data_IF_474370050539
#
_entry.id   IF_474370050539
#
_cell.length_a   1.000
_cell.length_b   1.000
_cell.length_c   1.000
_cell.angle_alpha   90.00
_cell.angle_beta   90.00
_cell.angle_gamma   90.00
#
_symmetry.space_group_name_H-M   'P 1'
#
loop_
_entity.id
_entity.type
_entity.pdbx_description
1 polymer ?
#
# COMPACT_ATOMS: atom_id res chain seq x y z
N UNK A 1 -34.05 11.03 -15.41
CA UNK A 1 -33.20 11.11 -14.42
C UNK A 1 -32.13 10.05 -14.74
N UNK A 2 -32.32 9.06 -15.67
CA UNK A 2 -31.00 8.00 -16.46
C UNK A 2 -30.12 9.03 -17.41
N UNK A 3 -30.24 9.81 -17.90
CA UNK A 3 -29.95 10.87 -19.10
C UNK A 3 -28.21 11.88 -18.20
N UNK A 4 -28.96 12.17 -17.38
CA UNK A 4 -27.58 12.86 -16.51
C UNK A 4 -26.63 12.12 -15.98
N UNK A 5 -26.88 11.12 -15.69
CA UNK A 5 -25.89 9.94 -14.83
C UNK A 5 -24.89 9.55 -15.97
N UNK A 6 -25.30 9.14 -17.14
CA UNK A 6 -24.61 8.75 -18.79
C UNK A 6 -23.41 9.70 -18.62
N UNK A 7 -24.08 10.87 -19.09
CA UNK A 7 -23.39 12.19 -19.28
C UNK A 7 -22.32 12.56 -18.51
N UNK A 8 -22.23 12.66 -17.43
CA UNK A 8 -21.56 13.16 -16.29
C UNK A 8 -20.39 11.87 -15.99
N UNK A 9 -20.65 10.30 -16.12
CA UNK A 9 -19.73 9.24 -16.50
C UNK A 9 -19.01 9.39 -17.40
N UNK A 10 -19.30 9.74 -19.00
CA UNK A 10 -18.60 9.63 -20.29
C UNK A 10 -17.50 10.72 -20.20
N UNK A 11 -18.33 12.29 -19.40
CA UNK A 11 -17.14 13.63 -19.05
C UNK A 11 -15.76 13.01 -18.17
N UNK A 12 -16.28 12.41 -17.25
CA UNK A 12 -15.20 11.66 -16.21
C UNK A 12 -14.68 10.81 -16.91
N UNK A 13 -14.56 10.17 -17.66
CA UNK A 13 -14.12 9.09 -18.06
C UNK A 13 -12.73 9.81 -19.01
N UNK A 14 -13.91 10.45 -20.18
CA UNK A 14 -12.73 11.12 -20.88
C UNK A 14 -11.96 12.40 -20.30
N UNK A 15 -11.83 12.38 -19.05
CA UNK A 15 -10.92 13.06 -18.39
C UNK A 15 -9.51 12.81 -17.64
N UNK A 16 -9.99 11.60 -17.18
CA UNK A 16 -8.81 10.18 -16.82
C UNK A 16 -7.96 9.91 -18.10
N UNK A 17 -9.10 9.61 -19.03
CA UNK A 17 -7.88 9.22 -20.36
C UNK A 17 -6.97 10.67 -20.69
N UNK A 18 -7.37 11.52 -20.81
CA UNK A 18 -6.44 12.66 -21.11
C UNK A 18 -5.33 12.86 -19.92
N UNK A 19 -5.66 12.51 -18.48
CA UNK A 19 -4.58 13.01 -17.62
C UNK A 19 -3.93 11.61 -17.86
N UNK A 20 -4.19 10.56 -17.96
CA UNK A 20 -3.61 9.20 -18.24
C UNK A 20 -2.32 9.22 -19.95
N UNK A 21 -2.77 9.89 -20.85
CA UNK A 21 -2.19 10.18 -22.32
C UNK A 21 -0.86 10.90 -21.69
N UNK A 22 -1.35 12.13 -21.08
CA UNK A 22 -0.71 13.10 -20.55
C UNK A 22 0.74 12.92 -19.51
N UNK A 23 0.32 11.88 -18.70
CA UNK A 23 1.30 11.18 -17.96
C UNK A 23 1.90 10.67 -18.68
N UNK A 24 1.19 9.68 -19.24
CA UNK A 24 2.27 8.50 -20.32
C UNK A 24 3.41 8.96 -20.76
N UNK A 25 3.10 10.22 -21.54
CA UNK A 25 3.59 10.77 -22.80
C UNK A 25 5.10 11.95 -22.85
N UNK A 26 4.42 12.60 -21.00
CA UNK A 26 5.61 13.08 -20.57
C UNK A 26 6.46 12.40 -19.90
N UNK A 27 6.06 11.19 -19.27
CA UNK A 27 7.06 10.12 -18.95
C UNK A 27 7.74 9.38 -20.09
N UNK A 28 7.15 9.34 -20.81
CA UNK A 28 8.13 8.54 -22.21
C UNK A 28 9.39 8.70 -22.13
N UNK A 29 9.85 9.96 -22.10
CA UNK A 29 10.71 10.84 -22.44
C UNK A 29 12.00 10.56 -21.60
N UNK A 30 11.56 9.97 -20.64
CA UNK A 30 12.51 9.52 -19.26
C UNK A 30 12.33 8.05 -18.79
N UNK A 31 12.97 7.09 -19.68
CA UNK A 31 12.97 5.86 -19.77
C UNK A 31 14.12 5.59 -18.60
N UNK A 32 13.99 4.70 -17.92
CA UNK A 32 14.93 3.98 -16.40
C UNK A 32 15.17 2.65 -16.65
N UNK A 33 16.95 2.68 -16.05
CA UNK A 33 17.47 1.89 -15.92
C UNK A 33 18.17 1.07 -17.20
N UNK A 34 18.88 -0.41 -17.36
CA UNK A 34 19.25 -0.70 -18.35
C UNK A 34 18.17 -0.89 -19.83
N UNK A 35 17.19 -1.67 -19.16
CA UNK A 35 16.56 -2.05 -20.26
C UNK A 35 15.39 -0.86 -20.70
N UNK A 36 15.31 0.43 -20.53
CA UNK A 36 15.27 1.51 -20.70
C UNK A 36 13.39 1.46 -20.42
N UNK A 37 13.32 1.26 -18.89
CA UNK A 37 11.58 0.76 -18.52
C UNK A 37 10.86 2.14 -18.84
N UNK A 38 9.72 1.86 -19.54
CA UNK A 38 8.98 2.96 -19.91
C UNK A 38 7.15 2.96 -18.27
N UNK A 39 7.34 4.46 -18.17
CA UNK A 39 6.02 4.47 -17.30
C UNK A 39 5.02 3.92 -17.88
N UNK A 40 3.84 3.67 -17.65
CA UNK A 40 2.50 2.85 -18.02
C UNK A 40 1.50 2.85 -16.76
N UNK A 41 0.10 3.63 -17.11
CA UNK A 41 -0.54 3.66 -16.16
C UNK A 41 -1.90 2.13 -17.02
N UNK A 42 -1.64 1.45 -15.71
CA UNK A 42 -3.03 0.45 -16.28
C UNK A 42 -4.62 1.08 -15.88
N UNK A 43 -5.18 0.23 -16.91
CA UNK A 43 -6.71 0.08 -16.41
C UNK A 43 -6.96 -0.12 -14.99
N UNK A 44 -8.14 0.54 -14.53
CA UNK A 44 -8.60 0.59 -13.19
C UNK A 44 -9.14 -1.02 -12.81
N UNK A 45 -8.74 -1.61 -11.65
CA UNK A 45 -8.55 -2.58 -11.04
C UNK A 45 -10.07 -3.33 -11.04
N UNK A 46 -11.16 -3.63 -11.84
CA UNK A 46 -12.21 -4.33 -11.80
C UNK A 46 -13.57 -3.12 -12.41
N UNK A 47 -14.74 -3.84 -12.75
CA UNK A 47 -15.87 -3.06 -12.78
C UNK A 47 -16.29 -2.52 -11.62
N UNK A 48 -16.86 -1.47 -11.51
CA UNK A 48 -17.33 -0.39 -11.00
C UNK A 48 -18.91 -1.01 -9.94
N UNK A 49 -18.47 -1.76 -9.13
CA UNK A 49 -19.60 -2.18 -8.01
C UNK A 49 -19.55 -1.37 -6.18
N UNK A 50 -18.35 -1.16 -6.12
CA UNK A 50 -18.16 -1.20 -4.86
C UNK A 50 -18.09 0.90 -4.65
N UNK A 51 -18.74 1.19 -5.27
CA UNK A 51 -18.87 3.01 -4.78
C UNK A 51 -17.46 3.67 -4.88
N UNK A 52 -16.75 4.10 -5.91
CA UNK A 52 -16.03 5.45 -6.03
C UNK A 52 -14.60 4.78 -5.64
N UNK A 53 -14.25 3.74 -4.53
CA UNK A 53 -13.20 3.17 -4.41
C UNK A 53 -12.21 2.80 -5.28
N UNK A 54 -12.79 2.31 -6.95
CA UNK A 54 -12.47 1.72 -7.76
C UNK A 54 -11.75 2.22 -8.72
N UNK A 55 -11.52 3.24 -8.43
CA UNK A 55 -10.58 4.14 -10.05
C UNK A 55 -9.21 4.21 -9.46
N UNK A 56 -8.72 3.70 -8.74
CA UNK A 56 -7.59 3.29 -8.89
C UNK A 56 -6.25 2.79 -9.36
N UNK A 57 -5.84 3.39 -10.74
CA UNK A 57 -4.37 2.86 -11.77
C UNK A 57 -3.50 2.79 -11.09
N UNK A 58 -2.73 1.38 -11.68
CA UNK A 58 -1.37 1.52 -11.48
C UNK A 58 -0.71 1.53 -12.34
N UNK A 59 0.29 2.32 -11.72
CA UNK A 59 1.56 2.66 -11.95
C UNK A 59 2.89 2.07 -12.19
N UNK A 60 3.29 1.70 -13.56
CA UNK A 60 4.31 0.34 -13.82
C UNK A 60 5.26 0.63 -15.06
N UNK A 61 6.31 0.31 -14.12
CA UNK A 61 7.38 0.42 -15.04
C UNK A 61 7.90 -0.67 -16.14
N UNK A 62 7.49 -0.31 -16.86
CA UNK A 62 7.07 -1.93 -17.82
C UNK A 62 8.44 -2.03 -19.14
N UNK A 63 8.97 -3.32 -18.89
CA UNK A 63 9.27 -3.73 -20.41
C UNK A 63 8.76 -4.10 -21.17
N UNK A 64 8.92 -4.95 -21.87
CA UNK A 64 8.32 -5.91 -23.10
C UNK A 64 7.93 -7.18 -21.75
N UNK A 65 8.19 -7.68 -20.72
CA UNK A 65 8.39 -8.79 -19.97
C UNK A 65 8.31 -8.90 -18.97
N UNK A 66 8.54 -7.92 -18.59
CA UNK A 66 8.34 -7.65 -16.92
C UNK A 66 7.42 -6.25 -16.63
N UNK A 67 6.32 -6.07 -16.17
CA UNK A 67 5.73 -4.80 -15.21
C UNK A 67 5.74 -4.64 -13.09
N UNK A 68 6.93 -4.43 -13.00
CA UNK A 68 7.05 -3.94 -11.95
C UNK A 68 6.12 -2.63 -11.57
N UNK A 69 5.37 -2.87 -10.56
CA UNK A 69 4.08 -1.84 -9.80
C UNK A 69 4.95 -0.97 -8.67
N UNK A 70 5.24 0.28 -9.00
CA UNK A 70 5.83 1.38 -8.80
C UNK A 70 5.09 2.28 -7.76
N UNK A 71 3.42 2.25 -7.87
CA UNK A 71 2.38 2.89 -7.25
C UNK A 71 1.43 2.77 -7.94
N UNK A 72 0.28 3.99 -7.40
CA UNK A 72 -0.88 4.18 -7.83
C UNK A 72 -1.84 5.40 -7.74
N UNK A 73 -2.35 5.75 -8.70
CA UNK A 73 -2.84 7.18 -8.74
C UNK A 73 -4.68 6.65 -9.06
N UNK A 74 -5.27 7.87 -8.66
CA UNK A 74 -6.32 7.95 -8.61
C UNK A 74 -6.62 9.60 -9.18
N UNK A 75 -6.83 9.79 -10.47
CA UNK A 75 -7.63 10.96 -11.32
C UNK A 75 -8.81 11.56 -10.76
N UNK A 76 -9.70 11.33 -10.21
CA UNK A 76 -10.90 11.44 -10.10
C UNK A 76 -10.68 11.96 -8.56
N UNK A 77 -10.16 11.42 -7.29
CA UNK A 77 -9.48 11.93 -6.01
C UNK A 77 -8.53 12.78 -6.09
N UNK A 78 -7.87 12.71 -7.29
CA UNK A 78 -6.45 13.76 -7.27
C UNK A 78 -5.36 13.48 -6.14
N UNK A 79 -5.45 11.91 -5.96
CA UNK A 79 -4.27 10.97 -4.91
C UNK A 79 -3.80 10.10 -5.51
N UNK A 80 -2.59 9.76 -4.83
CA UNK A 80 -1.82 9.06 -5.55
C UNK A 80 -0.37 8.76 -4.67
N UNK A 81 -0.06 7.00 -5.04
CA UNK A 81 0.93 6.29 -3.97
C UNK A 81 1.95 5.93 -4.93
N UNK A 82 3.55 6.04 -4.42
CA UNK A 82 4.54 5.65 -5.03
C UNK A 82 5.50 5.07 -3.97
N UNK A 83 5.62 3.90 -4.74
CA UNK A 83 6.59 3.65 -3.90
C UNK A 83 7.95 3.99 -4.01
N UNK A 84 9.11 3.39 -2.94
CA UNK A 84 10.50 3.83 -2.71
C UNK A 84 10.94 2.71 -3.67
N UNK A 85 12.51 2.74 -3.97
CA UNK A 85 13.51 2.17 -4.80
C UNK A 85 12.96 1.02 -4.47
N UNK A 86 13.60 0.78 -2.48
CA UNK A 86 13.79 -0.60 -2.18
C UNK A 86 11.97 -1.60 -2.00
N UNK A 87 11.27 -0.58 -1.92
CA UNK A 87 9.81 -1.39 -1.82
C UNK A 87 9.74 -2.12 -3.33
N UNK A 88 10.35 -1.47 -4.52
CA UNK A 88 10.02 -1.58 -5.68
C UNK A 88 10.89 -2.66 -6.32
N UNK A 89 11.98 -2.73 -5.61
CA UNK A 89 13.09 -3.61 -6.20
C UNK A 89 12.74 -4.87 -5.66
N UNK A 90 12.16 -5.07 -4.00
CA UNK A 90 12.07 -6.02 -3.66
C UNK A 90 10.95 -6.93 -4.50
N UNK A 91 9.78 -6.12 -4.47
CA UNK A 91 8.79 -6.96 -4.88
C UNK A 91 8.77 -7.45 -6.37
N UNK A 92 9.52 -6.42 -7.49
CA UNK A 92 10.48 -6.76 -8.48
C UNK A 92 11.02 -7.89 -8.72
N UNK A 93 12.39 -8.56 -7.82
CA UNK A 93 13.12 -9.03 -7.68
C UNK A 93 12.53 -10.69 -6.87
N UNK A 94 11.55 -10.49 -5.98
CA UNK A 94 10.30 -11.35 -5.83
C UNK A 94 9.81 -12.44 -7.02
N UNK A 95 8.92 -11.49 -7.59
CA UNK A 95 8.24 -11.77 -8.77
C UNK A 95 8.92 -12.71 -9.65
N UNK A 96 9.99 -11.87 -10.10
CA UNK A 96 10.54 -11.96 -11.41
C UNK A 96 11.84 -13.01 -11.42
N UNK A 97 12.51 -13.42 -10.17
CA UNK A 97 13.65 -13.97 -9.64
C UNK A 97 14.83 -13.58 -10.75
N UNK A 98 14.95 -12.12 -11.16
CA UNK A 98 15.45 -11.28 -11.63
C UNK A 98 16.14 -10.19 -11.12
N UNK A 99 17.55 -10.00 -11.07
CA UNK A 99 18.35 -8.65 -10.52
C UNK A 99 17.46 -7.51 -11.37
N UNK A 100 16.87 -6.36 -10.19
CA UNK A 100 16.62 -4.92 -10.35
C UNK A 100 17.49 -4.26 -11.43
N UNK A 101 17.45 -4.04 -12.35
CA UNK A 101 18.00 -3.15 -13.37
C UNK A 101 18.28 -1.39 -13.32
N UNK A 102 17.14 -1.32 -12.75
CA UNK A 102 17.29 0.11 -11.76
C UNK A 102 18.28 0.38 -10.42
N UNK A 103 18.97 1.25 -10.77
CA UNK A 103 19.47 1.85 -9.41
C UNK A 103 19.10 2.70 -8.59
N UNK A 104 18.93 2.93 -7.48
CA UNK A 104 18.77 3.59 -6.43
C UNK A 104 18.63 5.13 -7.04
N UNK A 105 19.77 5.58 -7.27
CA UNK A 105 19.74 7.27 -7.93
C UNK A 105 19.62 7.56 -9.52
N UNK A 106 18.62 6.32 -10.29
CA UNK A 106 18.05 6.53 -11.48
C UNK A 106 16.82 6.53 -10.74
N UNK A 107 16.32 5.66 -10.05
CA UNK A 107 14.90 5.80 -9.89
C UNK A 107 14.32 6.94 -8.74
N UNK A 108 15.30 7.62 -7.75
CA UNK A 108 15.38 8.80 -7.50
C UNK A 108 14.71 9.85 -7.89
N UNK A 109 15.38 10.22 -9.53
CA UNK A 109 15.44 10.92 -10.28
C UNK A 109 13.92 10.78 -11.07
N UNK A 110 13.57 9.53 -11.42
CA UNK A 110 12.28 8.93 -11.64
C UNK A 110 11.20 9.38 -11.47
N UNK A 111 11.52 9.14 -9.51
CA UNK A 111 10.23 9.48 -8.26
C UNK A 111 9.88 11.11 -8.63
N UNK A 112 11.10 11.33 -8.70
CA UNK A 112 10.87 13.22 -8.67
C UNK A 112 10.25 13.49 -9.80
N UNK A 113 10.86 13.46 -10.80
CA UNK A 113 10.41 13.76 -11.91
C UNK A 113 8.40 13.34 -12.80
N UNK A 114 7.93 11.94 -11.88
CA UNK A 114 6.68 11.70 -11.97
C UNK A 114 5.97 12.37 -10.78
N UNK A 115 6.99 12.79 -9.36
CA UNK A 115 5.80 13.23 -8.66
C UNK A 115 5.71 14.77 -8.90
N UNK A 116 6.41 15.40 -9.68
CA UNK A 116 6.32 17.34 -10.15
C UNK A 116 5.56 16.72 -11.70
N UNK A 117 5.47 15.34 -12.37
CA UNK A 117 4.04 15.71 -13.59
C UNK A 117 2.68 15.65 -12.99
N UNK A 118 2.58 13.97 -11.74
CA UNK A 118 1.19 14.35 -11.09
C UNK A 118 1.09 15.78 -10.59
N UNK A 119 1.79 16.35 -9.59
CA UNK A 119 1.99 17.70 -8.86
C UNK A 119 1.26 18.66 -10.07
N UNK A 120 1.78 18.68 -11.15
CA UNK A 120 1.71 19.55 -12.11
C UNK A 120 -0.31 19.04 -12.81
N UNK A 121 -0.55 17.84 -13.18
CA UNK A 121 -1.67 17.13 -12.96
C UNK A 121 -2.85 17.38 -11.99
N UNK A 122 -2.35 18.25 -10.85
CA UNK A 122 -2.98 18.20 -9.64
C UNK A 122 -3.33 17.31 -8.51
N UNK A 123 -2.67 15.87 -8.76
CA UNK A 123 -2.54 14.90 -7.76
C UNK A 123 -1.58 14.92 -6.49
N UNK A 124 -2.12 15.08 -5.43
CA UNK A 124 -1.43 14.64 -4.60
C UNK A 124 -0.43 13.73 -4.02
N UNK A 125 0.63 13.43 -4.88
CA UNK A 125 1.32 11.92 -4.03
C UNK A 125 2.20 12.06 -3.17
N UNK A 126 2.09 10.61 -2.05
CA UNK A 126 2.90 10.17 -1.14
C UNK A 126 4.28 9.32 -1.30
N UNK A 127 5.03 9.11 -1.30
CA UNK A 127 6.33 7.95 -0.92
C UNK A 127 6.05 7.26 -0.14
N UNK A 128 6.13 5.70 -0.27
CA UNK A 128 5.81 4.95 1.17
C UNK A 128 6.40 3.40 0.35
N UNK A 129 7.72 3.56 1.84
CA UNK A 129 8.40 2.53 2.07
C UNK A 129 8.30 2.05 3.11
N UNK A 130 8.16 0.33 2.92
CA UNK A 130 8.00 -0.64 4.11
C UNK A 130 8.61 -1.72 3.38
N UNK A 131 9.61 -1.75 3.51
CA UNK A 131 10.60 -3.54 3.44
C UNK A 131 9.47 -4.60 3.99
N UNK A 132 8.97 -3.84 4.88
CA UNK A 132 8.25 -5.14 5.98
C UNK A 132 6.57 -5.43 5.79
N UNK A 133 6.31 -5.24 5.31
CA UNK A 133 4.83 -5.17 4.56
C UNK A 133 4.72 -5.50 3.08
N UNK A 134 5.65 -5.95 2.16
CA UNK A 134 5.49 -6.46 1.08
C UNK A 134 5.70 -8.25 1.31
N UNK A 135 4.66 -8.67 1.56
CA UNK A 135 4.80 -10.24 1.52
C UNK A 135 4.81 -10.58 -0.37
N UNK A 136 5.66 -11.17 -0.69
CA UNK A 136 5.65 -12.02 -1.81
C UNK A 136 4.47 -12.28 -2.39
N UNK A 137 3.64 -11.80 -3.41
CA UNK A 137 3.19 -12.09 -3.69
C UNK A 137 3.00 -13.35 -4.87
N UNK A 138 2.29 -14.19 -4.24
CA UNK A 138 2.90 -16.14 -4.57
C UNK A 138 1.74 -15.74 -6.29
N UNK A 139 2.34 -16.13 -7.54
CA UNK A 139 1.94 -16.00 -8.62
C UNK A 139 0.67 -17.05 -8.75
N UNK A 140 0.70 -17.98 -7.51
CA UNK A 140 -0.84 -18.73 -7.76
C UNK A 140 -1.92 -18.47 -6.83
N UNK A 141 -1.27 -17.10 -6.33
CA UNK A 141 -2.78 -16.07 -5.96
C UNK A 141 -2.87 -14.85 -6.40
N UNK A 142 -4.08 -14.64 -7.29
CA UNK A 142 -4.72 -13.60 -8.00
C UNK A 142 -4.74 -12.38 -7.01
N UNK A 143 -4.14 -11.27 -7.71
CA UNK A 143 -4.05 -10.15 -6.34
C UNK A 143 -5.29 -10.06 -5.69
N UNK A 144 -5.07 -10.63 -4.64
CA UNK A 144 -6.07 -9.79 -3.31
C UNK A 144 -5.60 -9.05 -2.56
N UNK A 145 -6.03 -7.89 -2.56
CA UNK A 145 -6.10 -6.70 -1.95
C UNK A 145 -5.06 -7.20 -0.22
N UNK A 146 -4.56 -6.14 -0.09
CA UNK A 146 -4.01 -6.16 1.11
C UNK A 146 -4.58 -7.03 2.37
N UNK A 147 -4.14 -8.18 3.05
CA UNK A 147 -5.36 -8.65 3.89
C UNK A 147 -5.90 -7.61 4.61
N UNK A 148 -7.30 -7.05 5.07
CA UNK A 148 -7.90 -6.46 5.77
C UNK A 148 -7.40 -7.16 7.11
N UNK A 149 -5.91 -5.68 7.84
CA UNK A 149 -6.20 -6.47 8.66
C UNK A 149 -7.11 -6.09 9.70
N UNK A 150 -7.52 -7.63 10.14
CA UNK A 150 -8.78 -7.67 11.01
C UNK A 150 -8.13 -7.35 12.34
N UNK A 151 -8.37 -6.33 12.56
CA UNK A 151 -8.31 -5.53 13.94
C UNK A 151 -8.90 -6.39 15.07
N UNK A 152 -7.92 -7.13 15.93
CA UNK A 152 -7.79 -7.94 16.89
C UNK A 152 -8.64 -6.68 18.10
N UNK A 153 -9.86 -6.43 17.80
CA UNK A 153 -10.79 -5.57 19.06
C UNK A 153 -10.95 -6.91 20.30
N UNK A 154 -10.44 -7.08 21.36
CA UNK A 154 -10.72 -8.14 22.22
C UNK A 154 -9.48 -7.27 23.61
N UNK A 155 -9.39 -5.68 23.66
CA UNK A 155 -9.05 -4.75 24.77
C UNK A 155 -10.33 -4.84 25.71
N UNK A 156 -11.51 -6.12 26.08
CA UNK A 156 -12.04 -5.45 26.98
C UNK A 156 -11.49 -5.73 28.66
N UNK A 157 -11.05 -4.18 29.17
CA UNK A 157 -11.24 -3.69 30.03
C UNK A 157 -12.49 -3.70 30.95
N UNK A 158 -12.96 -5.03 31.77
CA UNK A 158 -13.78 -5.25 32.97
C UNK A 158 -12.87 -4.92 34.38
N UNK A 159 -12.59 -3.78 35.02
CA UNK A 159 -13.17 -3.48 36.14
C UNK A 159 -14.15 -3.88 36.79
N UNK A 160 -14.36 -4.81 37.98
CA UNK A 160 -15.57 -4.54 38.52
C UNK A 160 -15.12 -4.75 39.96
N UNK A 161 -15.71 -4.65 41.06
CA UNK A 161 -15.01 -4.78 41.94
C UNK A 161 -15.39 -5.74 43.30
N UNK A 162 -14.01 -5.53 44.34
CA UNK A 162 -14.57 -6.10 45.80
C UNK A 162 -15.85 -5.93 46.45
N UNK A 163 -16.67 -7.36 46.76
CA UNK A 163 -16.77 -7.40 47.96
C UNK A 163 -16.92 -8.86 47.94
N UNK A 164 -16.73 -9.62 49.30
CA UNK A 164 -16.91 -10.81 50.12
C UNK A 164 -16.61 -12.35 49.77
N UNK A 165 -15.46 -12.24 50.01
CA UNK A 165 -14.77 -13.84 51.35
C UNK A 165 -14.22 -13.34 52.46
N UNK A 166 -14.97 -13.20 53.24
CA UNK A 166 -14.73 -13.04 54.71
C UNK A 166 -14.28 -14.65 55.08
N UNK A 167 -13.36 -15.04 54.86
CA UNK A 167 -13.23 -16.77 56.11
C UNK A 167 -11.68 -17.04 55.48
N UNK A 168 -11.29 -17.86 56.82
CA UNK A 168 -9.17 -18.31 56.95
C UNK A 168 -9.14 -16.87 56.92
N UNK A 169 -8.88 -16.41 57.99
CA UNK A 169 -8.41 -16.66 59.71
C UNK A 169 -7.79 -17.85 59.88
N UNK A 170 -6.35 -17.41 60.25
CA UNK A 170 -5.84 -18.05 61.43
C UNK A 170 -4.34 -18.69 60.48
N UNK A 171 -3.42 -17.70 60.65
CA UNK A 171 -2.11 -18.86 60.55
C UNK A 171 -1.14 -17.83 60.31
N UNK A 172 -0.88 -16.30 60.80
CA UNK A 172 0.35 -15.39 61.28
C UNK A 172 0.11 -15.64 63.12
N UNK A 173 0.43 -16.87 63.39
CA UNK A 173 1.63 -17.28 64.37
C UNK A 173 3.15 -17.23 63.87
N UNK A 174 4.11 -16.46 63.77
CA UNK A 174 4.57 -16.11 65.48
C UNK A 174 5.30 -16.88 66.05
N UNK A 175 6.87 -16.30 65.81
CA UNK A 175 7.88 -16.69 66.96
C UNK A 175 8.82 -18.29 65.77
N UNK A 176 9.77 -17.81 65.23
CA UNK A 176 11.54 -17.83 65.96
C UNK A 176 11.45 -19.28 66.76
N UNK A 177 12.05 -20.27 66.32
CA UNK A 177 12.78 -21.36 66.51
C UNK A 177 13.19 -21.79 65.58
N UNK A 178 14.17 -21.13 64.92
CA UNK A 178 15.83 -21.61 63.76
C UNK A 178 16.22 -21.18 64.47
N UNK A 179 17.03 -22.40 65.87
CA UNK A 179 18.08 -21.85 66.59
C UNK A 179 17.89 -22.91 67.95
N UNK A 180 18.04 -24.54 67.86
CA UNK A 180 18.37 -24.82 69.35
C UNK A 180 18.56 -26.56 69.26
N UNK A 181 19.59 -26.96 68.62
CA UNK A 181 19.89 -28.31 69.02
C UNK A 181 19.30 -29.41 68.35
N UNK A 182 20.01 -30.66 68.14
CA UNK A 182 20.99 -31.13 67.86
C UNK A 182 22.18 -31.94 66.70
#
# INVERSE_FOLDING_TARGET
MERTVMANVTTLTSSMLVMNNVLTERMSKHPVGGSRRLLKVTAPLGPSSGGGELARQSLVLATRTEEPVCGWVDFIALTGEVKDWETTKLAYEGRYRLDFDVNEGEYRVFLTNLQGVLNELGVRTQVVGNSDNYAPTDPSMGNTAPARMVMSTAQRSSMTPVLLGVLCMLGGLGMAMFLLFR
#
